data_IF_623057524160
#
_entry.id   IF_623057524160
#
_cell.length_a   1.000
_cell.length_b   1.000
_cell.length_c   1.000
_cell.angle_alpha   90.00
_cell.angle_beta   90.00
_cell.angle_gamma   90.00
#
_symmetry.space_group_name_H-M   'P 1'
#
loop_
_entity.id
_entity.type
_entity.pdbx_description
1 polymer ?
#
# COMPACT_ATOMS: atom_id res chain seq x y z
N UNK A 1 7.21 43.95 19.85
CA UNK A 1 8.53 43.90 18.63
C UNK A 1 7.49 42.97 17.53
N UNK A 2 8.00 43.30 15.87
CA UNK A 2 7.30 42.63 14.90
C UNK A 2 8.58 41.76 15.21
N UNK A 3 8.03 40.16 14.75
CA UNK A 3 8.88 39.28 14.97
C UNK A 3 10.30 39.16 13.71
N UNK A 4 10.92 38.99 13.47
CA UNK A 4 11.87 39.16 11.67
C UNK A 4 11.36 38.17 10.86
N UNK A 5 11.05 38.17 9.66
CA UNK A 5 10.29 36.97 9.25
C UNK A 5 11.61 36.98 8.30
N UNK A 6 11.79 35.28 8.27
CA UNK A 6 13.08 35.25 6.83
C UNK A 6 11.84 34.00 5.85
N UNK A 7 12.36 34.08 4.38
CA UNK A 7 11.74 32.77 3.51
C UNK A 7 12.53 31.53 4.38
N UNK A 8 11.23 30.64 3.80
CA UNK A 8 11.64 29.28 4.17
C UNK A 8 12.69 28.84 3.91
N UNK A 9 13.02 28.93 2.35
CA UNK A 9 14.02 27.58 1.76
C UNK A 9 15.47 28.73 2.43
N UNK A 10 15.71 29.77 2.45
CA UNK A 10 16.95 30.69 3.34
C UNK A 10 17.03 30.31 4.93
N UNK A 11 15.88 30.33 5.58
CA UNK A 11 15.93 29.85 7.18
C UNK A 11 16.68 28.28 7.06
N UNK A 12 16.17 28.04 5.96
CA UNK A 12 16.80 26.16 6.14
C UNK A 12 18.26 26.03 5.99
N UNK A 13 18.80 27.00 5.12
CA UNK A 13 20.17 26.87 4.77
C UNK A 13 20.83 27.77 6.16
N UNK A 14 20.41 29.02 6.58
CA UNK A 14 20.98 29.17 7.50
C UNK A 14 21.16 28.85 8.89
N UNK A 15 20.20 27.62 9.04
CA UNK A 15 20.13 26.49 10.16
C UNK A 15 20.73 25.15 9.78
N UNK A 16 21.55 25.23 8.88
CA UNK A 16 22.03 24.30 8.36
C UNK A 16 21.21 23.00 7.99
N UNK A 17 19.99 23.20 8.33
CA UNK A 17 18.85 21.29 7.74
C UNK A 17 18.97 21.90 6.05
N UNK A 18 19.92 22.63 5.02
CA UNK A 18 20.06 22.13 3.97
C UNK A 18 20.98 22.76 3.17
N UNK A 19 22.07 22.18 2.54
CA UNK A 19 23.55 22.90 2.16
C UNK A 19 23.58 24.08 1.20
N UNK A 20 21.93 24.09 0.26
CA UNK A 20 22.05 24.79 -0.70
C UNK A 20 20.74 25.20 -0.72
N UNK A 21 20.57 26.56 -1.29
CA UNK A 21 18.81 26.83 -1.53
C UNK A 21 18.15 26.01 -2.36
N UNK A 22 18.91 25.78 -3.61
CA UNK A 22 18.25 24.38 -4.27
C UNK A 22 17.86 23.16 -3.48
N UNK A 23 18.50 22.79 -2.67
CA UNK A 23 18.49 21.42 -2.05
C UNK A 23 17.08 21.91 -0.85
N UNK A 24 17.34 23.05 -0.01
CA UNK A 24 16.12 23.40 0.74
C UNK A 24 14.73 23.22 -0.14
N UNK A 25 14.92 24.48 -1.54
CA UNK A 25 13.33 24.44 -2.10
C UNK A 25 12.87 22.73 -2.87
N UNK A 26 13.88 21.72 -2.84
CA UNK A 26 13.41 20.79 -2.89
C UNK A 26 12.71 19.74 -1.70
N UNK A 27 13.27 20.05 -0.94
CA UNK A 27 12.85 19.44 0.40
C UNK A 27 11.32 20.15 0.76
N UNK A 28 11.19 21.41 0.58
CA UNK A 28 9.84 22.13 1.04
C UNK A 28 9.00 21.50 -0.37
N UNK A 29 9.53 21.45 -1.38
CA UNK A 29 8.56 21.54 -2.79
C UNK A 29 8.28 19.64 -2.39
N UNK A 30 8.82 18.92 -2.15
CA UNK A 30 8.57 17.30 -1.57
C UNK A 30 7.98 16.77 -0.21
N UNK A 31 7.78 18.18 0.72
CA UNK A 31 6.91 18.57 2.00
C UNK A 31 7.71 17.62 2.79
N UNK A 32 8.71 17.40 2.92
CA UNK A 32 9.58 17.65 4.42
C UNK A 32 9.88 18.05 5.00
N UNK A 33 9.16 19.36 5.32
CA UNK A 33 9.68 19.86 6.16
C UNK A 33 8.11 20.28 6.63
N UNK A 34 8.67 20.31 8.17
CA UNK A 34 7.68 20.96 9.20
C UNK A 34 7.81 22.33 9.93
N UNK A 35 6.88 23.19 9.90
CA UNK A 35 7.21 24.88 10.69
C UNK A 35 5.98 24.83 12.00
N UNK A 36 6.12 24.48 13.14
CA UNK A 36 5.67 24.65 14.24
C UNK A 36 4.54 23.76 14.36
N UNK A 37 5.21 22.49 13.79
CA UNK A 37 4.29 21.24 13.68
C UNK A 37 3.69 20.33 12.42
N UNK A 38 3.49 21.56 11.60
CA UNK A 38 2.78 22.17 10.42
C UNK A 38 3.61 21.70 9.38
N UNK A 39 3.11 21.01 7.98
CA UNK A 39 3.75 20.56 6.80
C UNK A 39 3.74 22.34 6.13
N UNK A 40 4.87 22.25 5.28
CA UNK A 40 5.01 23.62 4.70
C UNK A 40 6.00 22.81 3.23
N UNK A 41 4.71 23.32 1.79
CA UNK A 41 5.03 23.09 0.69
C UNK A 41 5.39 24.64 -0.30
N UNK A 42 5.39 25.39 0.70
CA UNK A 42 6.08 26.58 -0.13
C UNK A 42 7.35 27.52 0.07
N UNK A 43 8.39 27.27 -0.81
CA UNK A 43 9.73 27.64 -0.72
C UNK A 43 9.74 29.12 -0.02
N UNK A 44 8.86 30.25 -0.49
CA UNK A 44 8.91 31.05 -0.59
C UNK A 44 8.35 31.68 0.55
N UNK A 45 7.70 30.98 1.08
CA UNK A 45 6.94 31.15 2.55
C UNK A 45 7.41 32.17 3.79
N UNK A 46 6.91 33.12 4.15
CA UNK A 46 7.82 34.12 5.03
C UNK A 46 7.18 33.60 6.37
N UNK A 47 8.62 32.92 7.27
CA UNK A 47 8.35 32.29 8.35
C UNK A 47 8.68 33.17 9.22
N UNK A 48 8.74 33.12 10.42
CA UNK A 48 9.24 34.01 11.82
C UNK A 48 11.03 33.35 11.90
N UNK A 49 11.50 33.91 12.26
CA UNK A 49 13.29 33.78 12.36
C UNK A 49 13.41 32.21 13.65
N UNK A 50 12.37 32.69 14.64
CA UNK A 50 13.07 31.75 15.65
C UNK A 50 11.40 30.81 15.47
N UNK A 51 10.84 30.64 14.73
CA UNK A 51 9.91 29.13 14.69
C UNK A 51 10.67 28.04 14.55
N UNK A 52 9.89 26.51 15.38
CA UNK A 52 10.45 25.60 15.31
C UNK A 52 10.19 24.85 13.90
N UNK A 53 12.09 24.35 13.26
CA UNK A 53 11.52 23.85 11.66
C UNK A 53 11.99 22.79 12.16
N UNK A 54 11.73 21.34 11.25
CA UNK A 54 11.69 20.18 11.50
C UNK A 54 12.24 19.97 10.51
N UNK A 55 12.97 18.72 9.74
CA UNK A 55 13.16 18.06 8.27
C UNK A 55 12.46 16.90 9.06
N UNK A 56 11.55 16.08 8.05
CA UNK A 56 10.79 14.88 7.61
C UNK A 56 11.89 13.89 7.15
N UNK A 57 12.21 12.55 7.39
CA UNK A 57 12.63 11.88 7.13
C UNK A 57 11.90 11.74 5.56
N UNK A 58 12.31 11.19 4.39
CA UNK A 58 11.64 10.91 3.24
C UNK A 58 11.43 9.57 3.60
N UNK A 59 10.11 9.23 3.32
CA UNK A 59 9.88 7.78 3.80
C UNK A 59 9.97 6.83 2.16
N UNK A 60 10.85 5.71 2.93
CA UNK A 60 11.35 4.77 1.93
C UNK A 60 10.49 4.40 0.66
N UNK A 61 9.27 4.45 0.93
CA UNK A 61 8.09 4.07 0.19
C UNK A 61 7.36 5.24 -0.29
N UNK A 62 6.53 4.94 -1.04
CA UNK A 62 5.87 6.03 -2.05
C UNK A 62 4.28 6.48 -0.61
N UNK A 63 4.29 5.55 0.10
CA UNK A 63 3.63 5.81 1.36
C UNK A 63 3.78 4.99 2.80
N UNK A 64 3.03 4.83 4.03
CA UNK A 64 3.33 4.15 5.19
C UNK A 64 2.85 2.60 5.12
N UNK A 65 2.30 2.34 4.02
CA UNK A 65 1.48 1.23 3.51
C UNK A 65 2.94 0.48 3.07
N UNK A 66 4.01 1.04 2.30
CA UNK A 66 5.14 0.62 2.39
C UNK A 66 5.63 -0.53 3.47
N UNK A 67 5.76 0.18 4.50
CA UNK A 67 6.30 -0.38 6.03
C UNK A 67 5.28 -2.18 6.60
N UNK A 68 4.31 -1.99 5.99
CA UNK A 68 3.18 -3.32 6.31
C UNK A 68 4.00 -4.18 5.38
N UNK A 69 3.77 -3.87 4.03
CA UNK A 69 4.37 -4.93 3.30
C UNK A 69 5.81 -5.74 3.48
N UNK A 70 6.86 -4.69 3.37
CA UNK A 70 7.43 -4.84 3.79
C UNK A 70 8.06 -5.51 4.93
N UNK A 71 7.55 -5.41 6.11
CA UNK A 71 7.82 -6.12 7.13
C UNK A 71 6.95 -8.04 6.89
N UNK A 72 6.06 -8.06 6.39
CA UNK A 72 5.30 -9.34 5.49
C UNK A 72 6.23 -9.71 4.81
N UNK A 73 6.79 -9.52 3.55
CA UNK A 73 7.46 -10.02 2.71
C UNK A 73 8.96 -10.87 3.54
N UNK A 74 9.15 -9.76 4.50
CA UNK A 74 10.48 -10.15 5.58
C UNK A 74 10.22 -11.36 5.83
N UNK A 75 9.46 -11.27 7.06
CA UNK A 75 8.91 -11.77 8.16
C UNK A 75 8.44 -13.51 7.58
N UNK A 76 7.96 -13.55 6.23
CA UNK A 76 7.70 -15.11 5.84
C UNK A 76 8.98 -15.58 4.84
N UNK A 77 10.23 -14.46 4.40
CA UNK A 77 10.96 -14.97 3.59
C UNK A 77 10.39 -15.00 2.40
N UNK A 78 9.46 -14.25 1.56
CA UNK A 78 9.12 -14.33 0.19
C UNK A 78 9.27 -12.80 -0.44
N UNK A 79 10.09 -13.28 -1.62
CA UNK A 79 10.64 -12.67 -2.56
C UNK A 79 9.79 -12.21 -3.71
N UNK A 80 9.53 -11.28 -4.26
CA UNK A 80 9.10 -10.78 -5.70
C UNK A 80 9.92 -10.89 -6.89
N UNK A 81 11.46 -10.82 -6.74
CA UNK A 81 12.01 -10.38 -7.87
C UNK A 81 12.06 -11.49 -9.08
N UNK A 82 11.51 -10.41 -10.17
CA UNK A 82 11.64 -11.39 -11.42
C UNK A 82 10.15 -12.01 -11.45
N UNK A 83 9.02 -11.54 -10.69
CA UNK A 83 7.80 -12.11 -10.77
C UNK A 83 6.93 -11.17 -11.36
N UNK A 84 6.27 -11.53 -11.94
CA UNK A 84 4.78 -10.42 -12.09
C UNK A 84 4.16 -10.53 -10.85
N UNK A 85 3.81 -9.17 -10.69
CA UNK A 85 2.97 -8.90 -8.95
C UNK A 85 1.73 -8.49 -9.53
N UNK A 86 0.53 -8.75 -8.72
CA UNK A 86 -0.76 -8.05 -8.59
C UNK A 86 -0.76 -7.45 -7.20
N UNK A 87 -1.04 -5.81 -7.20
CA UNK A 87 -1.48 -5.12 -6.25
C UNK A 87 -2.74 -4.59 -5.80
N UNK A 88 -3.70 -5.08 -5.27
CA UNK A 88 -4.85 -5.52 -5.32
C UNK A 88 -5.15 -4.21 -3.83
N UNK A 89 -5.93 -2.58 -4.32
CA UNK A 89 -6.08 -1.82 -3.45
C UNK A 89 -4.87 -0.91 -3.38
N UNK A 90 -3.97 -0.60 -4.90
CA UNK A 90 -2.91 0.10 -4.55
C UNK A 90 -2.88 1.60 -3.99
N UNK A 91 -3.50 2.42 -3.94
CA UNK A 91 -3.85 3.62 -3.13
C UNK A 91 -3.10 4.43 -3.85
N UNK A 92 -2.27 4.66 -2.67
CA UNK A 92 -0.71 6.11 -3.14
C UNK A 92 0.17 5.11 -3.77
N UNK A 93 0.16 3.79 -3.46
CA UNK A 93 1.10 2.93 -4.38
C UNK A 93 2.06 2.60 -3.48
N UNK A 94 2.02 2.05 -2.03
CA UNK A 94 2.81 1.79 -0.96
C UNK A 94 3.30 0.53 -1.44
N UNK A 95 2.66 -0.22 -1.27
CA UNK A 95 2.57 -1.90 -2.04
C UNK A 95 3.43 -2.08 -3.10
N UNK A 96 3.18 -1.26 -4.06
CA UNK A 96 3.80 -1.35 -5.46
C UNK A 96 4.98 -0.82 -5.50
N UNK A 97 4.97 0.25 -4.50
CA UNK A 97 7.00 0.67 -4.69
C UNK A 97 7.44 -0.15 -4.20
N UNK A 98 7.36 -0.74 -2.96
CA UNK A 98 8.02 -2.03 -2.17
C UNK A 98 8.38 -3.23 -2.99
N UNK A 99 7.33 -3.88 -3.33
CA UNK A 99 7.47 -4.69 -4.65
C UNK A 99 8.57 -4.44 -5.58
N UNK A 100 8.27 -3.03 -6.52
CA UNK A 100 8.87 -2.98 -7.68
C UNK A 100 10.81 -2.37 -6.78
N UNK A 101 10.86 -2.16 -5.64
CA UNK A 101 11.76 -2.36 -4.79
C UNK A 101 13.03 -3.20 -4.98
N UNK A 102 11.90 -4.24 -4.57
CA UNK A 102 12.22 -6.14 -4.29
C UNK A 102 12.35 -6.28 -5.46
N UNK A 103 12.58 -6.08 -6.90
CA UNK A 103 12.75 -6.13 -8.09
C UNK A 103 12.08 -6.95 -8.86
N UNK A 104 10.74 -6.76 -8.36
CA UNK A 104 8.94 -7.38 -9.34
C UNK A 104 9.11 -7.02 -11.11
N UNK A 105 9.27 -7.52 -11.28
CA UNK A 105 9.48 -7.67 -13.08
C UNK A 105 8.34 -6.71 -13.72
N UNK A 106 7.26 -6.80 -12.86
CA UNK A 106 6.00 -6.03 -13.55
C UNK A 106 4.92 -5.98 -12.10
N UNK A 107 4.04 -4.97 -11.92
CA UNK A 107 3.20 -4.68 -11.05
C UNK A 107 1.62 -4.64 -11.66
N UNK A 108 1.16 -4.63 -11.83
CA UNK A 108 -0.48 -4.57 -11.79
C UNK A 108 -0.97 -4.04 -10.71
N UNK A 109 -0.79 -2.79 -10.72
CA UNK A 109 -1.84 -1.72 -9.77
C UNK A 109 -3.18 -1.65 -9.50
N UNK A 110 -3.98 -2.33 -9.10
CA UNK A 110 -5.38 -2.19 -8.78
C UNK A 110 -6.19 -1.06 -7.86
N UNK A 111 -7.00 -0.74 -8.52
CA UNK A 111 -7.81 0.75 -7.60
C UNK A 111 -9.18 1.11 -8.27
N UNK A 112 -10.09 1.25 -7.14
CA UNK A 112 -11.48 1.94 -7.48
C UNK A 112 -10.81 3.95 -7.63
N UNK A 113 -9.90 3.80 -6.74
CA UNK A 113 -10.05 5.62 -6.85
C UNK A 113 -9.03 5.50 -8.27
N UNK A 114 -9.00 7.17 -8.49
CA UNK A 114 -8.08 7.65 -9.59
C UNK A 114 -7.14 8.67 -9.34
N UNK A 115 -5.68 8.88 -9.99
CA UNK A 115 -4.95 9.58 -9.84
C UNK A 115 -4.73 9.87 -8.16
N UNK A 116 -4.63 8.59 -7.79
CA UNK A 116 -4.19 8.72 -6.08
C UNK A 116 -2.53 7.95 -6.01
N UNK A 117 -2.20 7.39 -6.99
CA UNK A 117 -0.71 6.50 -6.90
C UNK A 117 0.60 7.33 -7.12
N UNK A 118 1.41 7.78 -5.89
CA UNK A 118 2.66 8.43 -6.41
C UNK A 118 3.03 8.37 -8.13
N UNK A 119 2.87 10.07 -9.02
CA UNK A 119 3.70 10.15 -10.01
C UNK A 119 4.52 9.34 -10.85
N UNK A 120 5.73 9.01 -9.48
CA UNK A 120 7.19 8.27 -9.81
C UNK A 120 6.70 6.92 -10.12
N UNK A 121 5.39 6.29 -9.09
CA UNK A 121 5.22 4.95 -9.88
C UNK A 121 4.33 4.76 -11.11
N UNK A 122 3.75 5.94 -11.61
CA UNK A 122 2.65 5.89 -12.42
C UNK A 122 3.74 5.72 -13.48
N UNK A 123 5.18 6.69 -13.78
CA UNK A 123 5.87 6.64 -14.75
C UNK A 123 6.59 5.27 -15.11
N UNK A 124 6.79 4.52 -14.09
CA UNK A 124 7.72 3.64 -14.10
C UNK A 124 7.24 2.61 -15.26
N UNK A 125 8.24 2.04 -16.11
CA UNK A 125 7.32 1.17 -17.36
C UNK A 125 6.99 -0.35 -16.62
N UNK A 126 7.13 -0.52 -15.55
CA UNK A 126 7.16 -1.87 -14.77
C UNK A 126 5.29 -2.05 -14.23
N UNK A 127 4.78 -0.66 -14.57
CA UNK A 127 3.46 -0.85 -13.95
C UNK A 127 2.64 -0.59 -14.48
N UNK A 128 1.36 -1.35 -14.37
CA UNK A 128 0.68 -1.25 -14.83
C UNK A 128 -0.81 -1.09 -14.34
N UNK A 129 -1.24 0.47 -14.47
CA UNK A 129 -1.98 1.30 -13.47
C UNK A 129 -3.45 0.19 -14.23
N UNK A 130 -4.27 0.23 -13.31
CA UNK A 130 -5.93 -0.58 -13.44
C UNK A 130 -6.85 0.53 -12.68
N UNK A 131 -6.79 1.90 -12.52
CA UNK A 131 -7.70 2.64 -11.81
C UNK A 131 -9.32 2.04 -12.49
N UNK A 132 -10.26 2.93 -11.50
CA UNK A 132 -11.54 3.25 -11.37
C UNK A 132 -12.03 1.87 -11.50
N UNK A 133 -11.32 0.71 -10.99
CA UNK A 133 -11.90 -0.51 -11.08
C UNK A 133 -11.30 -1.38 -9.90
N UNK A 134 -13.19 -2.20 -9.30
CA UNK A 134 -13.11 -3.07 -8.54
C UNK A 134 -12.66 -4.07 -8.78
N UNK A 135 -11.65 -4.88 -8.02
CA UNK A 135 -10.77 -6.12 -8.26
C UNK A 135 -11.73 -7.29 -8.39
N UNK A 136 -13.09 -7.50 -7.60
CA UNK A 136 -14.24 -8.16 -8.06
C UNK A 136 -14.47 -8.64 -9.35
N UNK A 137 -14.58 -7.55 -10.57
CA UNK A 137 -15.76 -7.23 -11.47
C UNK A 137 -13.99 -7.45 -12.88
N UNK A 138 -12.84 -7.80 -12.19
CA UNK A 138 -11.75 -7.86 -13.22
C UNK A 138 -11.50 -9.17 -13.55
N UNK A 139 -12.11 -9.55 -14.81
CA UNK A 139 -11.94 -11.21 -15.44
C UNK A 139 -10.35 -11.38 -15.90
N UNK A 140 -9.58 -10.42 -16.07
CA UNK A 140 -8.13 -10.68 -16.53
C UNK A 140 -7.52 -9.61 -16.44
N UNK A 141 -6.04 -9.78 -16.32
CA UNK A 141 -4.83 -8.83 -16.17
C UNK A 141 -4.69 -8.64 -17.73
N UNK A 142 -4.71 -7.31 -18.27
CA UNK A 142 -4.08 -6.58 -19.87
C UNK A 142 -3.06 -7.45 -20.20
N UNK A 143 -2.97 -7.60 -21.70
CA UNK A 143 -1.50 -7.62 -21.98
C UNK A 143 -0.94 -6.34 -22.00
N UNK A 144 0.53 -6.00 -21.44
CA UNK A 144 1.10 -5.25 -21.93
C UNK A 144 1.37 -4.54 -23.19
N UNK A 145 0.93 -3.40 -23.71
CA UNK A 145 1.12 -2.82 -24.96
C UNK A 145 2.06 -1.80 -25.26
N UNK A 146 2.85 -2.36 -26.04
CA UNK A 146 4.27 -1.70 -26.41
C UNK A 146 4.48 -0.14 -26.41
N UNK A 147 3.35 0.62 -26.31
CA UNK A 147 3.07 2.05 -26.13
C UNK A 147 2.64 2.37 -25.01
N UNK A 148 2.59 1.87 -23.95
CA UNK A 148 2.16 2.43 -23.04
C UNK A 148 3.41 3.80 -21.93
N UNK A 149 3.99 4.30 -22.98
CA UNK A 149 5.14 4.88 -22.53
C UNK A 149 4.86 6.11 -22.96
N UNK A 150 3.89 6.38 -23.55
CA UNK A 150 3.15 7.68 -24.20
C UNK A 150 1.58 7.60 -24.35
N UNK A 151 1.67 8.32 -22.69
CA UNK A 151 -0.12 8.51 -22.92
C UNK A 151 0.17 10.08 -22.72
N UNK A 152 -0.48 10.78 -24.01
CA UNK A 152 -0.96 11.96 -24.34
C UNK A 152 -2.05 12.20 -23.28
N UNK A 153 -1.53 13.78 -22.84
CA UNK A 153 -2.66 14.17 -22.46
C UNK A 153 -4.09 14.57 -22.60
N UNK A 154 -4.12 14.10 -23.76
CA UNK A 154 -5.39 14.23 -24.61
C UNK A 154 -6.66 13.33 -24.52
N UNK A 155 -6.58 11.78 -24.07
CA UNK A 155 -7.56 10.74 -24.19
C UNK A 155 -8.87 11.04 -23.44
N UNK A 156 -9.68 12.03 -23.85
CA UNK A 156 -10.90 12.01 -24.06
C UNK A 156 -11.57 11.09 -23.29
N UNK A 157 -11.85 11.35 -21.98
CA UNK A 157 -12.73 10.79 -21.16
C UNK A 157 -14.36 10.44 -22.23
N UNK A 158 -14.58 8.97 -22.85
CA UNK A 158 -15.85 8.89 -23.49
C UNK A 158 -15.82 7.34 -24.14
N UNK A 159 -14.92 6.44 -24.06
CA UNK A 159 -15.16 5.39 -24.40
C UNK A 159 -15.08 3.98 -22.68
N UNK A 160 -16.17 3.63 -23.32
CA UNK A 160 -16.38 2.35 -22.14
C UNK A 160 -15.31 1.40 -22.65
N UNK A 161 -13.96 1.07 -21.99
CA UNK A 161 -12.93 0.51 -21.85
C UNK A 161 -13.28 -1.19 -22.16
N UNK A 162 -13.62 -1.37 -23.08
CA UNK A 162 -13.63 -3.31 -23.79
C UNK A 162 -12.48 -3.35 -23.37
N UNK A 163 -11.96 -3.76 -22.27
CA UNK A 163 -11.34 -4.79 -22.07
C UNK A 163 -11.20 -6.45 -23.29
N UNK A 164 -10.46 -6.09 -24.30
CA UNK A 164 -10.50 -7.04 -25.11
C UNK A 164 -9.48 -8.17 -24.79
N UNK A 165 -10.40 -9.51 -24.00
CA UNK A 165 -9.65 -10.89 -23.57
C UNK A 165 -9.78 -11.53 -24.73
N UNK A 166 -8.15 -12.28 -24.50
CA UNK A 166 -7.93 -13.22 -23.70
C UNK A 166 -6.70 -12.40 -23.42
N UNK A 167 -6.54 -11.96 -22.44
CA UNK A 167 -5.19 -11.79 -21.68
C UNK A 167 -4.85 -13.75 -21.13
N UNK A 168 -3.75 -14.23 -21.45
CA UNK A 168 -2.95 -15.10 -20.99
C UNK A 168 -2.03 -14.81 -19.81
N UNK A 169 -2.04 -13.45 -19.20
CA UNK A 169 -1.18 -13.18 -17.90
C UNK A 169 -2.00 -13.32 -16.82
N UNK A 170 -0.86 -14.07 -16.29
CA UNK A 170 -1.74 -14.53 -14.18
C UNK A 170 -0.08 -13.66 -13.38
N UNK A 171 -0.62 -12.92 -12.62
CA UNK A 171 0.46 -12.53 -11.27
C UNK A 171 0.98 -14.12 -10.65
N UNK A 172 2.20 -14.35 -10.48
CA UNK A 172 2.91 -14.98 -9.83
C UNK A 172 3.22 -14.80 -8.57
N UNK A 173 2.53 -13.50 -7.89
CA UNK A 173 2.35 -13.18 -6.51
C UNK A 173 1.45 -12.43 -6.62
N UNK A 174 0.85 -12.33 -5.33
CA UNK A 174 -0.58 -10.91 -4.87
C UNK A 174 -0.13 -10.21 -3.98
N UNK A 175 -0.60 -9.21 -3.71
CA UNK A 175 -0.77 -8.28 -2.36
C UNK A 175 -2.10 -7.95 -2.26
N UNK A 176 -2.47 -7.48 -1.31
CA UNK A 176 -3.70 -7.18 -0.85
C UNK A 176 -3.78 -6.09 0.14
N UNK A 177 -4.30 -4.61 -0.17
CA UNK A 177 -4.61 -3.63 0.75
C UNK A 177 -5.93 -3.15 0.33
N UNK A 178 -6.62 -3.97 0.79
CA UNK A 178 -8.39 -3.05 0.49
C UNK A 178 -8.91 -2.38 1.43
N UNK A 179 -10.00 -1.66 1.65
CA UNK A 179 -10.49 -1.02 2.61
C UNK A 179 -11.75 -1.11 1.92
N UNK A 180 -12.97 -1.19 3.31
CA UNK A 180 -14.19 -0.92 3.00
C UNK A 180 -14.89 -1.64 2.59
N UNK A 181 -14.39 -3.25 2.62
CA UNK A 181 -14.30 -4.62 2.17
C UNK A 181 -13.84 -5.87 2.43
N UNK A 182 -14.87 -6.78 3.02
CA UNK A 182 -13.98 -8.37 3.47
C UNK A 182 -13.28 -9.26 2.38
N UNK A 183 -12.09 -9.83 2.64
CA UNK A 183 -11.04 -10.25 2.23
C UNK A 183 -12.36 -11.63 1.22
N UNK A 184 -13.13 -12.41 2.11
CA UNK A 184 -14.33 -13.04 1.37
C UNK A 184 -14.66 -12.51 0.12
N UNK A 185 -14.84 -11.54 -0.33
CA UNK A 185 -14.89 -10.89 -1.47
C UNK A 185 -13.88 -10.41 -2.83
N UNK A 186 -12.83 -10.58 -1.84
CA UNK A 186 -11.51 -9.94 -2.82
C UNK A 186 -10.75 -11.22 -3.11
N UNK A 187 -10.33 -12.45 -2.20
CA UNK A 187 -9.91 -13.71 -2.24
C UNK A 187 -10.33 -14.27 -3.45
N UNK A 188 -11.70 -14.37 -4.07
CA UNK A 188 -12.11 -15.71 -4.82
C UNK A 188 -11.44 -14.56 -6.48
N UNK A 189 -11.64 -13.47 -6.41
CA UNK A 189 -10.94 -12.39 -7.72
C UNK A 189 -9.66 -12.20 -8.20
N UNK A 190 -9.00 -11.98 -6.50
CA UNK A 190 -7.51 -12.29 -6.75
C UNK A 190 -7.01 -13.32 -7.60
N UNK A 191 -7.75 -14.78 -6.98
CA UNK A 191 -7.50 -16.51 -7.25
C UNK A 191 -7.47 -16.10 -8.46
N UNK A 192 -8.12 -15.82 -9.55
CA UNK A 192 -8.62 -16.05 -10.80
C UNK A 192 -7.68 -15.37 -11.28
N UNK A 193 -6.66 -14.41 -10.96
CA UNK A 193 -5.38 -13.36 -11.99
C UNK A 193 -4.04 -14.07 -10.99
N UNK A 194 -3.92 -15.22 -10.68
CA UNK A 194 -2.83 -15.26 -10.32
C UNK A 194 -2.59 -16.87 -10.92
N UNK A 195 -1.35 -17.56 -10.92
CA UNK A 195 -1.36 -18.75 -11.13
C UNK A 195 -1.15 -19.98 -10.14
N UNK A 196 -1.64 -20.78 -9.76
CA UNK A 196 -1.70 -22.03 -9.01
C UNK A 196 -0.81 -22.18 -8.14
N UNK A 197 0.64 -21.78 -8.11
CA UNK A 197 1.51 -21.62 -7.36
C UNK A 197 1.77 -20.36 -7.07
N UNK A 198 1.07 -19.19 -6.58
CA UNK A 198 1.17 -17.85 -6.96
C UNK A 198 1.36 -17.81 -5.19
N UNK A 199 2.05 -17.12 -4.28
CA UNK A 199 1.43 -16.88 -2.90
C UNK A 199 0.91 -15.20 -2.52
N UNK A 200 0.40 -14.80 -1.77
CA UNK A 200 -0.68 -13.87 -1.66
C UNK A 200 0.31 -13.51 -0.37
N UNK A 201 0.36 -11.64 0.00
CA UNK A 201 0.05 -11.12 0.98
C UNK A 201 -0.88 -10.10 1.40
N UNK A 202 -1.44 -10.57 2.08
CA UNK A 202 -2.95 -9.96 2.32
C UNK A 202 -3.13 -8.99 3.68
N UNK A 203 -3.03 -8.38 3.56
CA UNK A 203 -3.66 -7.41 5.15
C UNK A 203 -5.13 -7.82 5.66
N UNK A 204 -5.43 -7.92 6.76
CA UNK A 204 -6.41 -8.38 7.42
C UNK A 204 -6.94 -7.06 8.38
N UNK A 205 -7.71 -6.19 8.13
CA UNK A 205 -8.20 -5.33 8.55
C UNK A 205 -9.19 -5.47 9.52
N UNK A 206 -9.15 -5.80 11.42
CA UNK A 206 -10.18 -5.95 11.65
C UNK A 206 -11.74 -5.33 11.42
N UNK A 207 -11.17 -3.78 11.70
CA UNK A 207 -12.30 -3.36 11.16
C UNK A 207 -13.51 -3.24 10.23
N UNK A 208 -13.23 -3.88 9.12
CA UNK A 208 -14.10 -4.44 7.69
C UNK A 208 -14.09 -5.85 7.81
N UNK A 209 -13.44 -6.60 8.43
CA UNK A 209 -13.85 -8.14 8.80
C UNK A 209 -14.64 -8.64 9.76
N UNK A 210 -14.71 -7.30 11.21
CA UNK A 210 -15.82 -7.72 12.46
C UNK A 210 -17.17 -7.66 12.16
N UNK A 211 -18.33 -8.06 12.40
CA UNK A 211 -19.37 -7.53 12.75
C UNK A 211 -19.78 -6.07 13.08
N UNK A 212 -20.50 -5.45 12.63
CA UNK A 212 -20.77 -3.85 13.02
C UNK A 212 -20.98 -3.86 14.58
N UNK A 213 -21.42 -4.43 15.53
CA UNK A 213 -21.36 -4.81 16.79
C UNK A 213 -20.31 -5.19 17.62
N UNK A 214 -18.97 -4.80 16.82
CA UNK A 214 -17.84 -5.46 17.84
C UNK A 214 -16.87 -4.14 17.30
N UNK A 215 -17.30 -3.24 16.23
CA UNK A 215 -16.33 -2.29 15.94
C UNK A 215 -16.66 -1.20 17.12
N UNK A 216 -15.93 -0.72 17.94
CA UNK A 216 -16.16 -0.16 18.45
C UNK A 216 -16.21 1.13 18.39
N UNK A 217 -16.20 2.28 18.80
CA UNK A 217 -16.58 4.36 18.58
C UNK A 217 -15.37 4.45 18.19
N UNK A 218 -15.22 5.33 16.77
CA UNK A 218 -14.55 5.75 15.75
C UNK A 218 -13.69 4.73 15.05
N UNK A 219 -14.79 3.31 15.12
CA UNK A 219 -14.40 2.45 13.67
C UNK A 219 -13.34 1.64 14.32
N UNK A 220 -12.87 1.67 15.30
CA UNK A 220 -11.49 0.84 15.97
C UNK A 220 -11.65 -0.62 16.87
N UNK A 221 -11.07 -1.59 16.34
CA UNK A 221 -11.38 -2.86 17.39
C UNK A 221 -10.35 -3.38 18.06
N UNK A 222 -10.71 -2.85 19.37
CA UNK A 222 -9.70 -3.08 20.64
C UNK A 222 -9.30 -4.51 21.15
N UNK A 223 -10.93 -4.92 21.11
CA UNK A 223 -10.47 -6.62 21.90
C UNK A 223 -9.73 -7.36 21.35
N UNK A 224 -8.93 -8.05 22.00
CA UNK A 224 -8.19 -9.45 21.26
C UNK A 224 -8.96 -10.52 21.18
N UNK A 225 -9.70 -10.84 21.73
CA UNK A 225 -10.53 -11.87 21.34
C UNK A 225 -11.43 -11.67 19.82
N UNK A 226 -12.06 -10.48 20.12
CA UNK A 226 -12.50 -9.94 18.48
C UNK A 226 -11.34 -10.32 17.18
N UNK A 227 -10.29 -9.41 17.63
CA UNK A 227 -9.02 -9.82 16.40
C UNK A 227 -8.74 -11.56 16.35
N UNK A 228 -8.64 -12.41 17.49
CA UNK A 228 -8.39 -13.83 16.86
C UNK A 228 -9.29 -14.14 16.73
N UNK A 229 -10.95 -13.54 16.33
CA UNK A 229 -11.73 -14.44 15.62
C UNK A 229 -12.07 -14.03 14.07
N UNK A 230 -11.60 -12.48 13.73
CA UNK A 230 -11.39 -12.07 12.65
C UNK A 230 -10.08 -12.84 12.17
N UNK A 231 -9.39 -12.88 12.53
CA UNK A 231 -8.15 -13.94 11.70
C UNK A 231 -8.42 -15.44 11.43
N UNK A 232 -9.28 -16.02 12.57
CA UNK A 232 -9.78 -17.55 12.39
C UNK A 232 -10.91 -17.35 11.25
N UNK A 233 -11.22 -16.67 11.23
CA UNK A 233 -12.44 -16.06 10.08
C UNK A 233 -11.78 -15.84 8.72
N UNK A 234 -10.75 -14.95 8.48
CA UNK A 234 -10.39 -15.35 7.34
C UNK A 234 -9.24 -15.87 6.59
N UNK A 235 -8.85 -16.50 7.60
CA UNK A 235 -8.23 -18.06 7.29
C UNK A 235 -8.82 -18.59 7.14
N UNK A 236 -9.90 -18.85 7.25
CA UNK A 236 -11.04 -19.98 7.30
C UNK A 236 -11.56 -19.95 5.43
N UNK A 237 -11.96 -18.51 5.54
CA UNK A 237 -12.39 -18.38 4.23
C UNK A 237 -11.02 -18.73 3.06
N UNK A 238 -9.69 -18.20 3.48
CA UNK A 238 -8.50 -18.41 2.45
C UNK A 238 -8.85 -19.92 2.16
N UNK A 239 -8.89 -20.84 3.42
CA UNK A 239 -8.33 -22.55 2.62
C UNK A 239 -9.78 -22.64 2.18
N UNK A 240 -11.15 -22.22 2.60
CA UNK A 240 -12.75 -22.41 1.41
C UNK A 240 -12.20 -22.32 0.39
N UNK A 241 -11.72 -21.18 0.03
CA UNK A 241 -11.04 -20.45 -1.60
C UNK A 241 -10.01 -21.71 -1.71
N UNK A 242 -9.31 -22.46 -1.78
CA UNK A 242 -8.18 -23.18 -2.26
C UNK A 242 -6.44 -22.86 -1.84
N UNK A 243 -6.88 -21.69 -0.56
CA UNK A 243 -5.26 -21.04 -0.72
C UNK A 243 -4.67 -21.15 0.92
N UNK A 244 -3.89 -22.35 1.39
CA UNK A 244 -3.50 -22.32 1.92
C UNK A 244 -2.68 -21.29 2.96
N UNK A 245 -3.08 -21.44 4.22
CA UNK A 245 -2.09 -20.12 5.07
C UNK A 245 -0.85 -20.69 5.41
N UNK A 246 0.49 -19.88 5.25
CA UNK A 246 1.58 -20.69 5.69
C UNK A 246 2.15 -19.45 6.89
N UNK A 247 1.48 -18.29 6.78
CA UNK A 247 2.17 -17.21 7.54
C UNK A 247 0.87 -16.48 8.72
N UNK A 248 1.37 -15.93 9.70
CA UNK A 248 0.93 -14.84 10.03
C UNK A 248 1.54 -13.87 10.90
N UNK A 249 1.70 -12.41 10.81
CA UNK A 249 2.72 -11.95 11.47
C UNK A 249 1.72 -10.37 11.76
N UNK A 250 1.77 -9.73 13.52
CA UNK A 250 1.57 -8.04 12.93
C UNK A 250 2.10 -7.14 12.31
N UNK A 251 1.01 -6.00 12.01
CA UNK A 251 1.28 -5.03 11.11
C UNK A 251 2.82 -4.26 11.68
N UNK A 252 3.52 -3.49 11.53
CA UNK A 252 4.71 -3.17 12.39
C UNK A 252 3.95 -1.43 12.63
N UNK A 253 2.73 -1.49 11.65
CA UNK A 253 2.10 0.16 12.03
C UNK A 253 0.08 -0.21 12.03
N UNK A 254 0.06 0.87 12.85
CA UNK A 254 -1.02 0.80 12.97
C UNK A 254 -1.68 1.57 11.29
N UNK A 255 -3.05 1.01 11.24
CA UNK A 255 -4.15 1.75 10.49
C UNK A 255 -4.49 3.08 11.07
N UNK A 256 -4.59 4.36 9.99
CA UNK A 256 -5.01 5.68 10.10
C UNK A 256 -5.80 5.96 11.45
N UNK A 257 -6.93 4.91 11.66
CA UNK A 257 -7.94 5.45 12.89
C UNK A 257 -7.10 4.56 14.28
N UNK A 258 -5.78 3.63 13.77
CA UNK A 258 -5.21 3.52 15.12
C UNK A 258 -5.62 1.84 15.13
N UNK A 259 -6.30 1.11 14.47
CA UNK A 259 -6.17 -0.24 14.22
C UNK A 259 -4.85 -1.12 13.90
N UNK A 260 -5.25 -2.50 14.88
CA UNK A 260 -4.40 -3.05 14.33
C UNK A 260 -4.48 -3.72 13.67
N UNK A 261 -3.46 -4.07 12.55
CA UNK A 261 -3.89 -4.91 11.09
C UNK A 261 -3.23 -5.81 10.98
N UNK A 262 -2.88 -7.05 10.45
CA UNK A 262 -2.58 -8.34 10.50
C UNK A 262 -2.35 -8.27 8.99
N UNK A 263 -1.31 -9.30 8.59
CA UNK A 263 -0.64 -9.92 7.43
C UNK A 263 -0.96 -11.32 7.70
N UNK A 264 -1.10 -11.99 6.44
CA UNK A 264 -1.29 -13.83 6.06
C UNK A 264 -0.58 -14.00 4.46
N UNK A 265 0.04 -14.99 4.99
CA UNK A 265 0.58 -15.46 4.03
C UNK A 265 -0.14 -16.34 3.29
N UNK A 266 -0.52 -16.58 1.99
CA UNK A 266 -1.70 -17.80 1.57
C UNK A 266 -1.42 -18.26 0.68
N UNK A 267 -1.47 -19.14 0.05
CA UNK A 267 -1.41 -20.05 -1.54
C UNK A 267 -0.19 -19.99 -1.71
N UNK A 268 0.60 -20.68 -2.90
CA UNK A 268 1.99 -21.12 -3.30
C UNK A 268 2.37 -22.40 -2.25
N UNK A 269 3.84 -22.64 -2.26
CA UNK A 269 4.51 -23.49 -1.77
C UNK A 269 4.91 -22.96 -0.50
N UNK A 270 4.64 -23.42 0.69
CA UNK A 270 4.82 -22.87 1.89
C UNK A 270 4.52 -24.29 3.47
N UNK A 271 5.48 -23.85 4.24
CA UNK A 271 4.80 -24.74 5.72
C UNK A 271 3.67 -24.71 6.00
N UNK A 272 3.25 -25.62 6.29
CA UNK A 272 1.76 -25.99 7.23
C UNK A 272 2.03 -25.06 8.65
N UNK A 273 0.65 -24.11 8.65
CA UNK A 273 0.39 -23.03 9.80
C UNK A 273 0.14 -23.74 10.68
N UNK A 274 0.51 -23.59 12.07
CA UNK A 274 -0.57 -23.99 13.14
C UNK A 274 -1.36 -22.77 13.70
N UNK A 275 -2.75 -22.70 13.32
CA UNK A 275 -3.31 -21.64 12.94
C UNK A 275 -3.57 -21.02 14.45
N UNK A 276 -4.19 -21.58 15.00
CA UNK A 276 -4.38 -21.38 16.91
C UNK A 276 -2.84 -20.45 17.61
N UNK A 277 -2.11 -21.41 17.24
CA UNK A 277 -0.51 -20.86 17.96
C UNK A 277 -0.17 -19.44 17.08
N UNK A 278 -0.51 -19.72 15.86
CA UNK A 278 -0.03 -18.26 15.27
C UNK A 278 -0.83 -17.17 15.32
N UNK A 279 -1.93 -17.17 15.73
CA UNK A 279 -3.38 -16.56 16.17
C UNK A 279 -2.68 -15.67 17.33
N UNK A 280 -2.43 -16.60 18.65
CA UNK A 280 -2.26 -16.59 20.27
C UNK A 280 -0.69 -15.76 20.08
N UNK A 281 -0.03 -15.96 18.84
CA UNK A 281 1.45 -15.03 18.94
C UNK A 281 1.56 -14.00 18.57
N UNK A 282 0.21 -13.54 17.65
CA UNK A 282 0.34 -12.13 17.06
C UNK A 282 -0.80 -11.05 17.27
N UNK A 283 -1.91 -11.68 18.65
CA UNK A 283 -2.88 -11.05 19.22
C UNK A 283 -2.25 -10.76 20.84
N UNK A 284 -1.56 -11.62 21.15
CA UNK A 284 -1.46 -11.60 22.65
C UNK A 284 0.24 -10.87 22.79
N UNK A 285 0.66 -9.46 21.77
CA UNK A 285 1.84 -8.76 21.79
C UNK A 285 1.19 -7.31 21.97
#
# INVERSE_FOLDING_TARGET
MAKHKVRLDQLLVQRGLAETRGKAQALILAGLVRVAGEQRTKAGEQIAEDAAVELIEALPYASRGGYKLAHGLDSFALDPAGLIALDAGASTGGFTDVLLQRGAARVYAVDVGYGLIDWRLRQDPRVVLIERTNIRYLEALPEPTKDEGRRSEDAVADSPFVLRLPSSVLAQCATIDVSFISLKLVLPAVRRLITPDAWIVALIKPQFEAGAAQVGKGGVVRDPAVHAAVLRASLAVAVEGGLAPHGLARSPITGPAGNVEFLAWLGGPGPALDVERAIDAVVGK
#
